data_IF_779146462153
#
_entry.id   IF_779146462153
#
_cell.length_a   1.000
_cell.length_b   1.000
_cell.length_c   1.000
_cell.angle_alpha   90.00
_cell.angle_beta   90.00
_cell.angle_gamma   90.00
#
_symmetry.space_group_name_H-M   'P 1'
#
loop_
_entity.id
_entity.type
_entity.pdbx_description
1 polymer ?
#
# COMPACT_ATOMS: atom_id res chain seq x y z
N UNK A 1 18.54 -4.32 -0.04
CA UNK A 1 17.59 -3.45 -0.49
C UNK A 1 17.34 -2.93 -1.93
N UNK A 2 16.31 -3.71 -2.84
CA UNK A 2 16.16 -3.44 -3.85
C UNK A 2 15.90 -1.98 -4.58
N UNK A 3 17.66 -1.45 -4.46
CA UNK A 3 16.98 0.12 -5.57
C UNK A 3 15.55 0.36 -6.33
N UNK A 4 14.82 1.09 -6.17
CA UNK A 4 13.63 1.84 -6.79
C UNK A 4 14.25 2.94 -7.92
N UNK A 5 13.71 2.49 -9.05
CA UNK A 5 14.18 3.79 -9.70
C UNK A 5 13.73 4.83 -9.59
N UNK A 6 14.56 5.87 -10.14
CA UNK A 6 13.70 7.02 -9.61
C UNK A 6 12.39 7.17 -10.07
N UNK A 7 11.72 6.88 -11.54
CA UNK A 7 10.59 6.93 -12.14
C UNK A 7 9.35 5.99 -10.93
N UNK A 8 9.98 4.88 -10.91
CA UNK A 8 9.08 3.98 -9.77
C UNK A 8 9.04 4.83 -8.54
N UNK A 9 10.52 5.46 -7.95
CA UNK A 9 9.77 6.29 -6.57
C UNK A 9 8.65 7.17 -7.01
N UNK A 10 9.00 8.42 -7.63
CA UNK A 10 7.91 9.25 -8.19
C UNK A 10 6.49 8.69 -8.26
N UNK A 11 6.36 7.74 -8.89
CA UNK A 11 4.88 7.09 -9.20
C UNK A 11 4.56 6.49 -7.52
N UNK A 12 5.27 5.90 -7.08
CA UNK A 12 4.77 5.73 -5.21
C UNK A 12 4.60 6.66 -5.01
N UNK A 13 5.68 7.76 -4.79
CA UNK A 13 5.10 9.04 -3.62
C UNK A 13 4.37 9.77 -4.39
N UNK A 14 3.96 9.89 -5.75
CA UNK A 14 2.11 10.41 -6.17
C UNK A 14 1.16 9.18 -5.84
N UNK A 15 1.04 7.75 -5.88
CA UNK A 15 0.01 7.14 -5.34
C UNK A 15 -0.67 7.41 -3.48
N UNK A 16 0.77 7.34 -2.87
CA UNK A 16 0.43 7.54 -1.42
C UNK A 16 0.07 8.82 -1.59
N UNK A 17 0.70 10.16 -2.02
CA UNK A 17 -0.03 11.05 -1.71
C UNK A 17 -1.65 11.48 -2.41
N UNK A 18 -1.50 11.13 -3.43
CA UNK A 18 -3.21 10.59 -3.78
C UNK A 18 -3.96 10.10 -2.73
N UNK A 19 -3.61 8.92 -2.15
CA UNK A 19 -4.67 8.28 -1.19
C UNK A 19 -4.35 9.07 -0.05
N UNK A 20 -3.90 9.59 0.69
CA UNK A 20 -3.73 10.67 1.60
C UNK A 20 -4.15 11.47 1.70
N UNK A 21 -4.75 12.21 0.29
CA UNK A 21 -5.81 13.35 0.09
C UNK A 21 -7.19 13.20 -0.27
N UNK A 22 -7.60 12.09 -1.32
CA UNK A 22 -8.53 11.52 -1.45
C UNK A 22 -9.18 10.21 -0.89
N UNK A 23 -8.55 9.71 -0.22
CA UNK A 23 -8.57 8.33 0.67
C UNK A 23 -9.39 7.31 -0.07
N UNK A 24 -8.89 7.24 -1.40
CA UNK A 24 -8.96 5.97 -2.64
C UNK A 24 -7.63 6.09 -3.59
N UNK A 25 -7.84 5.08 -4.08
CA UNK A 25 -6.20 4.34 -4.86
C UNK A 25 -6.55 5.12 -6.28
N UNK A 26 -5.31 5.83 -6.55
CA UNK A 26 -5.58 6.72 -8.04
C UNK A 26 -5.71 5.53 -9.17
N UNK A 27 -6.52 6.29 -10.55
CA UNK A 27 -6.66 5.69 -11.22
C UNK A 27 -5.18 5.34 -12.37
N UNK A 28 -5.19 4.55 -13.27
CA UNK A 28 -4.11 4.82 -14.48
C UNK A 28 -3.72 5.82 -15.34
N UNK A 29 -4.76 6.43 -15.19
CA UNK A 29 -4.64 7.78 -16.46
C UNK A 29 -4.31 8.63 -15.26
N UNK A 30 -4.98 9.28 -14.09
CA UNK A 30 -4.34 10.14 -13.01
C UNK A 30 -2.26 9.97 -12.80
N UNK A 31 -2.24 8.59 -12.59
CA UNK A 31 -0.32 8.20 -12.77
C UNK A 31 -0.37 8.71 -13.52
N UNK A 32 -0.28 8.22 -14.93
CA UNK A 32 -0.26 9.10 -16.65
C UNK A 32 0.18 10.47 -16.19
N UNK A 33 -0.89 11.54 -15.98
CA UNK A 33 -1.16 12.48 -16.37
C UNK A 33 -0.43 13.20 -15.50
N UNK A 34 -0.02 12.51 -13.83
CA UNK A 34 0.76 13.34 -12.99
C UNK A 34 2.24 12.68 -13.16
N UNK A 35 2.80 11.99 -13.86
CA UNK A 35 3.65 11.79 -14.38
C UNK A 35 3.91 12.08 -15.20
N UNK A 36 3.14 12.55 -16.62
CA UNK A 36 3.58 13.38 -17.73
C UNK A 36 3.66 12.17 -18.69
N UNK A 37 3.61 11.15 -18.53
CA UNK A 37 3.95 10.04 -19.09
C UNK A 37 2.96 10.40 -20.23
N UNK A 38 3.42 9.47 -21.58
CA UNK A 38 2.47 9.10 -22.83
C UNK A 38 1.52 8.02 -23.21
N UNK A 39 2.11 7.36 -22.63
CA UNK A 39 1.79 5.73 -22.45
C UNK A 39 0.83 4.96 -21.30
N UNK A 40 -0.15 3.86 -21.49
CA UNK A 40 -0.85 3.63 -20.34
C UNK A 40 -0.07 2.44 -20.30
N UNK A 41 0.58 1.69 -21.03
CA UNK A 41 1.61 0.71 -21.16
C UNK A 41 2.73 1.15 -20.18
N UNK A 42 2.98 1.95 -19.81
CA UNK A 42 4.48 2.43 -18.94
C UNK A 42 4.14 2.80 -17.82
N UNK A 43 2.72 3.27 -17.45
CA UNK A 43 2.14 2.94 -16.27
C UNK A 43 1.90 1.79 -15.61
N UNK A 44 1.48 0.94 -16.40
CA UNK A 44 1.31 -0.87 -16.41
C UNK A 44 2.29 -1.00 -15.73
N UNK A 45 3.85 -1.29 -16.17
CA UNK A 45 4.56 -1.81 -15.46
C UNK A 45 5.12 -1.25 -14.73
N UNK A 46 4.86 0.50 -14.60
CA UNK A 46 5.75 1.09 -13.41
C UNK A 46 4.41 0.35 -12.22
N UNK A 47 3.49 0.37 -12.10
CA UNK A 47 2.50 -0.14 -11.11
C UNK A 47 2.77 -1.77 -10.88
N UNK A 48 3.20 -2.37 -11.84
CA UNK A 48 3.44 -3.93 -11.87
C UNK A 48 4.85 -4.36 -10.77
N UNK A 49 5.51 -3.14 -11.45
CA UNK A 49 7.14 -3.10 -10.38
C UNK A 49 7.18 -2.95 -9.44
N UNK A 50 6.03 -1.58 -8.49
CA UNK A 50 5.62 -1.50 -7.22
C UNK A 50 4.95 -2.30 -6.65
N UNK A 51 3.99 -3.09 -7.26
CA UNK A 51 3.15 -4.76 -6.57
C UNK A 51 4.51 -5.71 -6.49
N UNK A 52 4.71 -6.23 -7.05
CA UNK A 52 5.91 -6.71 -7.28
C UNK A 52 7.19 -6.68 -5.87
N UNK A 53 7.15 -5.57 -5.92
CA UNK A 53 8.01 -4.84 -4.70
C UNK A 53 7.46 -5.08 -3.45
N UNK A 54 6.02 -5.44 -3.36
CA UNK A 54 5.30 -5.34 -1.94
C UNK A 54 4.69 -4.08 -1.88
N UNK A 55 5.53 -2.82 -2.38
CA UNK A 55 4.92 -1.40 -2.17
C UNK A 55 3.53 -1.27 -1.81
N UNK A 56 2.76 -1.99 -2.95
CA UNK A 56 1.30 -1.77 -3.01
C UNK A 56 0.72 -3.01 -3.67
N UNK A 57 -0.63 -3.18 -3.37
CA UNK A 57 -1.20 -4.16 -3.59
C UNK A 57 -2.60 -3.55 -4.86
N UNK A 58 -3.06 -4.55 -6.18
CA UNK A 58 -4.14 -4.48 -6.90
C UNK A 58 -4.85 -5.13 -6.57
N UNK A 59 -6.81 -4.94 -6.57
CA UNK A 59 -7.64 -6.15 -6.51
C UNK A 59 -8.31 -5.92 -7.77
N UNK A 60 -8.25 -7.29 -8.57
CA UNK A 60 -8.64 -7.70 -9.73
C UNK A 60 -10.32 -6.86 -9.69
N UNK A 61 -10.54 -6.69 -10.95
CA UNK A 61 -12.48 -6.13 -11.28
C UNK A 61 -12.33 -4.93 -10.48
N UNK A 62 -12.04 -4.31 -9.61
CA UNK A 62 -12.68 -3.65 -8.90
C UNK A 62 -11.86 -1.91 -9.36
N UNK A 63 -12.50 -1.16 -9.82
CA UNK A 63 -12.37 0.44 -10.23
C UNK A 63 -11.42 0.83 -9.19
N UNK A 64 -10.45 1.99 -9.21
CA UNK A 64 -9.79 2.27 -8.33
C UNK A 64 -9.11 1.38 -7.23
N UNK A 65 -8.39 0.11 -7.22
CA UNK A 65 -8.20 -0.85 -6.71
C UNK A 65 -6.69 -0.65 -6.14
N UNK A 66 -6.04 0.13 -6.33
CA UNK A 66 -4.50 0.32 -5.90
C UNK A 66 -4.92 1.35 -4.73
N UNK A 67 -4.23 0.42 -3.74
CA UNK A 67 -4.10 0.33 -2.23
C UNK A 67 -2.29 0.77 -1.64
N UNK A 68 -2.01 1.37 -1.12
CA UNK A 68 -0.43 0.85 -0.12
C UNK A 68 -0.67 -0.05 0.45
N UNK A 69 0.34 -1.26 0.50
CA UNK A 69 0.87 -1.55 1.27
C UNK A 69 1.03 -1.13 2.13
N UNK A 70 1.02 -1.35 3.29
CA UNK A 70 1.88 -1.07 4.58
C UNK A 70 3.23 -1.16 4.95
N UNK A 71 4.16 -0.13 4.89
CA UNK A 71 5.80 -0.21 4.62
C UNK A 71 5.51 -1.47 5.93
N UNK A 72 6.36 -2.48 5.68
CA UNK A 72 6.63 -3.63 6.96
C UNK A 72 7.89 -3.14 7.88
N UNK A 73 8.05 -1.66 8.42
CA UNK A 73 8.97 -0.82 8.49
C UNK A 73 8.45 -1.32 10.73
N UNK A 74 9.68 -0.57 11.26
CA UNK A 74 9.42 -1.03 12.50
C UNK A 74 8.44 -0.04 13.13
N UNK A 75 8.10 1.41 12.78
CA UNK A 75 6.83 1.71 12.96
C UNK A 75 5.90 1.59 12.41
N UNK A 76 5.28 0.24 11.68
CA UNK A 76 4.53 -0.40 11.36
C UNK A 76 4.17 -1.11 12.53
N UNK A 77 4.97 -1.89 12.65
CA UNK A 77 5.21 -3.05 13.52
C UNK A 77 4.91 -3.02 14.88
N UNK A 78 5.32 -2.00 15.31
CA UNK A 78 5.31 -1.09 16.62
C UNK A 78 3.55 -0.59 16.66
N UNK A 79 3.14 0.47 15.92
CA UNK A 79 2.26 0.70 15.87
C UNK A 79 0.60 0.22 16.13
N UNK A 80 0.90 -1.31 15.67
CA UNK A 80 0.27 -2.76 15.34
C UNK A 80 0.02 -3.44 16.74
N UNK A 81 1.56 -3.25 17.19
CA UNK A 81 1.59 -4.29 18.46
C UNK A 81 0.99 -3.50 19.46
N UNK A 82 0.94 -1.62 19.53
CA UNK A 82 0.29 -1.31 20.48
C UNK A 82 -1.50 -1.23 19.86
N UNK A 83 -1.81 -0.88 19.13
CA UNK A 83 -3.46 -1.53 18.61
C UNK A 83 -3.94 -2.40 19.10
N UNK A 84 -2.96 -3.61 19.22
CA UNK A 84 -3.38 -4.95 19.87
C UNK A 84 -3.81 -4.78 21.48
N UNK A 85 -2.84 -3.42 21.59
CA UNK A 85 -2.49 -3.48 23.15
C UNK A 85 -3.47 -2.43 23.93
N UNK A 86 -4.09 -1.61 22.76
CA UNK A 86 -5.00 -0.61 23.27
C UNK A 86 -6.52 -0.72 22.47
N UNK A 87 -6.26 -2.30 22.23
CA UNK A 87 -7.73 -2.92 21.54
C UNK A 87 -8.87 -2.03 20.13
N UNK A 88 -7.69 -1.23 19.63
CA UNK A 88 -8.15 -0.56 18.41
C UNK A 88 -7.42 -1.47 17.53
N UNK A 89 -8.49 -2.09 16.46
CA UNK A 89 -8.34 -3.27 15.71
C UNK A 89 -7.85 -2.31 13.91
N UNK A 90 -6.25 -2.83 13.54
CA UNK A 90 -5.55 -2.61 12.47
C UNK A 90 -5.91 -4.03 12.15
N UNK A 91 -6.83 -4.36 11.00
CA UNK A 91 -7.27 -5.69 10.68
C UNK A 91 -6.11 -5.37 9.02
N UNK A 92 -5.53 -6.34 8.17
CA UNK A 92 -6.13 -7.74 7.78
C UNK A 92 -4.55 -8.43 7.59
N UNK A 93 -3.75 -8.62 8.32
CA UNK A 93 -2.75 -9.83 8.31
C UNK A 93 -2.51 -10.81 9.86
N UNK A 94 -2.43 -12.09 9.01
CA UNK A 94 -2.20 -13.07 9.74
C UNK A 94 -1.37 -12.99 10.96
N UNK A 95 -0.73 -13.11 11.10
CA UNK A 95 0.08 -12.49 12.41
C UNK A 95 -0.32 -11.54 13.56
N UNK A 96 -1.21 -10.79 13.49
CA UNK A 96 -2.28 -9.86 14.18
C UNK A 96 -2.73 -10.83 14.99
N UNK A 97 -3.95 -11.65 13.98
CA UNK A 97 -4.99 -12.59 14.31
C UNK A 97 -4.39 -13.50 15.57
N UNK A 98 -2.66 -14.15 15.12
CA UNK A 98 -2.13 -15.66 15.61
C UNK A 98 -1.84 -14.55 17.27
N UNK A 99 -1.57 -13.14 17.07
CA UNK A 99 -1.14 -12.63 18.41
C UNK A 99 -2.00 -11.96 18.85
N UNK A 100 -3.14 -11.91 18.79
CA UNK A 100 -4.60 -11.54 19.33
C UNK A 100 -5.00 -13.02 19.82
N UNK A 101 -4.85 -14.19 18.95
CA UNK A 101 -5.31 -15.72 19.61
C UNK A 101 -4.35 -15.77 21.01
N UNK A 102 -2.92 -15.46 20.81
CA UNK A 102 -1.79 -15.61 21.82
C UNK A 102 -1.89 -14.85 22.84
N UNK A 103 -3.08 -13.73 22.67
CA UNK A 103 -2.52 -12.63 24.16
C UNK A 103 -3.97 -12.96 24.55
N UNK A 104 -5.03 -13.77 24.31
CA UNK A 104 -6.23 -14.19 25.34
C UNK A 104 -7.54 -12.82 24.41
N UNK A 105 -6.71 -12.52 23.84
CA UNK A 105 -8.30 -11.27 23.33
C UNK A 105 -8.90 -11.37 22.34
N UNK A 106 -9.50 -12.65 22.35
CA UNK A 106 -10.62 -13.24 22.02
C UNK A 106 -12.24 -12.84 22.14
N UNK A 107 -12.90 -11.32 22.11
CA UNK A 107 -14.33 -11.58 22.85
C UNK A 107 -14.41 -10.28 21.20
#
# INVERSE_FOLDING_TARGET
>A
MLSMTPRQKQAYDFIRSFIDKEGYGPSYEEIQEALGMHSKSGVHRLVEGLEERGLIVRRPRIRRSIALKPAFNADYHLRRVLSVLDGTTFSDHQSVQEAARYMGRAA
#
